data_IF_035700741128
#
_entry.id   IF_035700741128
#
_cell.length_a   1.000
_cell.length_b   1.000
_cell.length_c   1.000
_cell.angle_alpha   90.00
_cell.angle_beta   90.00
_cell.angle_gamma   90.00
#
_symmetry.space_group_name_H-M   'P 1'
#
loop_
_entity.id
_entity.type
_entity.pdbx_description
1 polymer ?
#
# COMPACT_ATOMS: atom_id res chain seq x y z
N UNK A 1 20.54 -4.40 14.25
CA UNK A 1 19.98 -4.51 12.85
C UNK A 1 18.72 -4.24 13.21
N UNK A 2 17.85 -3.35 12.34
CA UNK A 2 16.38 -3.39 12.49
C UNK A 2 15.72 -4.48 11.59
N UNK A 3 14.78 -5.84 12.24
CA UNK A 3 14.31 -6.93 12.21
C UNK A 3 12.62 -6.55 12.21
N UNK A 4 11.67 -6.80 12.23
CA UNK A 4 10.31 -6.37 12.46
C UNK A 4 10.04 -7.74 11.40
N UNK A 5 8.50 -8.59 12.17
CA UNK A 5 7.60 -9.49 11.87
C UNK A 5 6.64 -8.95 11.50
N UNK A 6 5.99 -9.52 10.21
CA UNK A 6 4.85 -9.08 9.57
C UNK A 6 3.87 -10.40 9.46
N UNK A 7 2.68 -10.34 9.74
CA UNK A 7 1.69 -11.07 9.27
C UNK A 7 0.96 -10.61 7.75
N UNK A 8 0.42 -11.52 7.04
CA UNK A 8 0.24 -11.26 5.84
C UNK A 8 -1.82 -10.64 6.04
N UNK A 9 -2.14 -9.71 5.50
CA UNK A 9 -3.53 -9.34 5.26
C UNK A 9 -3.89 -9.90 3.80
N UNK A 10 -4.89 -10.79 3.95
CA UNK A 10 -5.39 -11.79 2.26
C UNK A 10 -6.30 -10.49 1.89
N UNK A 11 -5.43 -10.08 0.35
CA UNK A 11 -6.87 -9.49 -0.61
C UNK A 11 -7.60 -10.35 -0.22
N UNK A 12 -8.65 -9.32 -0.85
CA UNK A 12 -10.04 -9.62 -0.84
C UNK A 12 -10.30 -10.24 -2.62
N UNK A 13 -9.73 -9.72 -3.12
CA UNK A 13 -9.69 -10.30 -4.71
C UNK A 13 -8.38 -11.30 -4.95
N UNK A 14 -8.63 -12.12 -5.81
CA UNK A 14 -7.39 -13.11 -5.95
C UNK A 14 -7.03 -12.46 -7.20
N UNK A 15 -5.61 -11.62 -6.89
CA UNK A 15 -5.30 -11.58 -8.09
C UNK A 15 -4.13 -12.50 -8.59
N UNK A 16 -3.95 -12.59 -9.80
CA UNK A 16 -2.64 -12.96 -10.64
C UNK A 16 -1.55 -12.87 -10.28
N UNK A 17 -0.41 -12.70 -9.62
CA UNK A 17 0.88 -12.05 -9.54
C UNK A 17 1.60 -12.42 -10.93
N UNK A 18 1.75 -11.56 -12.07
CA UNK A 18 2.69 -11.97 -13.20
C UNK A 18 4.08 -11.93 -12.78
N UNK A 19 4.39 -13.40 -12.95
CA UNK A 19 5.48 -14.20 -13.24
C UNK A 19 7.13 -13.70 -13.66
N UNK A 20 6.85 -12.72 -14.59
CA UNK A 20 7.48 -12.31 -15.68
C UNK A 20 8.95 -12.30 -14.90
N UNK A 21 9.87 -12.90 -15.41
CA UNK A 21 11.48 -12.67 -14.75
C UNK A 21 12.00 -10.90 -15.22
N UNK A 22 11.25 -9.89 -16.28
CA UNK A 22 11.90 -8.65 -16.47
C UNK A 22 12.14 -8.11 -14.87
N UNK A 23 13.18 -7.13 -15.09
CA UNK A 23 13.25 -6.40 -13.84
C UNK A 23 11.87 -5.44 -13.80
N UNK A 24 11.54 -5.15 -12.23
CA UNK A 24 10.29 -4.66 -12.12
C UNK A 24 10.80 -3.56 -11.05
N UNK A 25 10.11 -2.65 -10.30
CA UNK A 25 10.33 -2.24 -9.57
C UNK A 25 9.16 -2.04 -8.02
N UNK A 26 9.51 -2.08 -7.06
CA UNK A 26 8.59 -2.32 -5.81
C UNK A 26 8.51 -0.80 -5.11
N UNK A 27 7.26 -0.80 -4.86
CA UNK A 27 7.36 1.12 -3.82
C UNK A 27 6.78 -0.13 -2.61
N UNK A 28 7.23 0.65 -1.32
CA UNK A 28 7.04 0.06 -0.35
C UNK A 28 6.62 0.98 1.34
N UNK A 29 5.12 0.91 1.12
CA UNK A 29 4.25 2.64 1.79
C UNK A 29 4.27 1.56 3.73
N UNK A 30 4.93 2.27 4.55
CA UNK A 30 4.90 1.94 5.80
C UNK A 30 4.00 3.50 6.49
N UNK A 31 3.06 2.91 6.78
CA UNK A 31 1.70 3.87 7.94
C UNK A 31 1.66 2.90 9.03
N UNK A 32 1.27 4.26 9.69
CA UNK A 32 0.33 3.84 11.47
C UNK A 32 -0.91 4.66 11.13
N UNK A 33 -1.81 4.36 10.97
CA UNK A 33 -3.59 4.95 10.75
C UNK A 33 -3.59 5.37 12.33
N UNK A 34 -4.36 6.22 12.41
CA UNK A 34 -5.03 7.00 14.06
C UNK A 34 -5.90 5.31 14.34
N UNK A 35 -5.97 5.44 15.30
CA UNK A 35 -6.88 4.17 16.18
C UNK A 35 -8.78 4.12 15.87
N UNK A 36 -8.83 5.38 15.60
CA UNK A 36 -10.39 5.27 15.41
C UNK A 36 -10.58 5.25 13.94
N UNK A 37 -9.29 5.45 13.20
CA UNK A 37 -9.38 5.24 11.80
C UNK A 37 -8.68 4.24 10.94
N UNK A 38 -8.39 2.96 12.36
CA UNK A 38 -7.67 1.93 11.83
C UNK A 38 -8.35 1.09 10.37
N UNK A 39 -9.84 1.19 11.04
CA UNK A 39 -10.74 0.54 9.55
C UNK A 39 -11.37 0.83 8.39
N UNK A 40 -11.05 2.51 8.61
CA UNK A 40 -11.33 3.06 6.89
C UNK A 40 -10.09 3.03 6.52
N UNK A 41 -9.12 2.93 7.51
CA UNK A 41 -8.04 2.78 6.38
C UNK A 41 -7.34 1.30 5.44
N UNK A 42 -7.90 0.45 6.41
CA UNK A 42 -7.79 -1.10 5.77
C UNK A 42 -8.90 -1.19 4.75
N UNK A 43 -10.48 -0.38 5.04
CA UNK A 43 -11.40 -0.33 3.98
C UNK A 43 -11.22 0.09 2.41
N UNK A 44 -10.80 1.39 2.99
CA UNK A 44 -9.95 1.88 1.66
C UNK A 44 -8.92 1.30 0.99
N UNK A 45 -8.09 0.42 1.44
CA UNK A 45 -6.73 0.36 1.04
C UNK A 45 -7.66 -0.87 -0.03
N UNK A 46 -8.78 -2.13 0.55
CA UNK A 46 -9.46 -3.07 0.32
C UNK A 46 -10.65 -2.70 -1.03
N UNK A 47 -11.22 -1.59 -1.15
CA UNK A 47 -12.72 -1.60 -1.39
C UNK A 47 -12.17 -0.33 -2.64
N UNK A 48 -11.35 0.61 -2.35
CA UNK A 48 -10.80 1.41 -3.43
C UNK A 48 -9.63 1.53 -4.13
N UNK A 49 -8.75 1.58 -3.32
CA UNK A 49 -7.45 1.84 -3.67
C UNK A 49 -6.05 0.58 -4.25
N UNK A 50 -6.69 -0.70 -4.17
CA UNK A 50 -5.43 -1.48 -4.66
C UNK A 50 -6.62 -2.38 -5.69
N UNK A 51 -7.87 -2.10 -6.34
CA UNK A 51 -8.95 -2.29 -6.99
C UNK A 51 -8.54 -1.17 -7.93
N UNK A 52 -8.72 -0.06 -7.71
CA UNK A 52 -7.94 1.43 -8.96
C UNK A 52 -6.16 0.81 -9.09
N UNK A 53 -5.06 0.62 -8.08
CA UNK A 53 -4.46 0.65 -8.47
C UNK A 53 -3.68 -0.76 -9.57
N UNK A 54 -4.84 -1.55 -9.50
CA UNK A 54 -5.23 -2.99 -10.38
C UNK A 54 -5.51 -2.84 -12.34
N UNK A 55 -6.32 -1.48 -11.96
CA UNK A 55 -6.50 -1.22 -13.61
C UNK A 55 -5.56 -0.16 -13.66
N UNK A 56 -4.74 0.48 -13.30
CA UNK A 56 -3.34 1.19 -13.88
C UNK A 56 -2.31 -0.06 -15.30
N UNK A 57 -1.95 0.58 -16.31
CA UNK A 57 -1.13 -0.05 -17.10
C UNK A 57 0.12 -0.33 -16.62
N UNK A 58 0.74 -0.81 -16.13
CA UNK A 58 2.07 -1.94 -15.93
C UNK A 58 1.93 -2.13 -13.93
N UNK A 59 0.73 -2.12 -13.48
CA UNK A 59 0.66 -2.82 -12.37
C UNK A 59 0.16 -3.55 -11.85
N UNK A 60 1.79 -4.75 -11.35
CA UNK A 60 1.70 -6.47 -11.60
C UNK A 60 0.93 -7.07 -10.20
N UNK A 61 1.52 -6.16 -8.83
CA UNK A 61 1.07 -6.73 -7.12
C UNK A 61 0.50 -5.92 -6.23
N UNK A 62 -0.02 -5.94 -5.79
CA UNK A 62 -0.49 -5.95 -4.27
C UNK A 62 -0.37 -6.09 -2.86
N UNK A 63 0.70 -6.45 -1.67
CA UNK A 63 0.84 -7.26 -0.62
C UNK A 63 0.60 -6.20 0.09
N UNK A 64 -0.40 -6.53 1.39
CA UNK A 64 -0.50 -5.72 2.77
C UNK A 64 -0.16 -6.41 3.81
N UNK A 65 0.54 -5.74 4.76
CA UNK A 65 1.15 -6.66 6.31
C UNK A 65 0.84 -5.97 6.87
N UNK A 66 0.53 -6.20 8.02
CA UNK A 66 0.19 -5.71 9.75
C UNK A 66 1.25 -6.38 10.37
N UNK A 67 2.12 -5.58 11.30
CA UNK A 67 3.07 -5.46 12.08
C UNK A 67 3.11 -6.72 13.43
N UNK A 68 3.72 -7.63 13.56
CA UNK A 68 3.25 -8.22 15.19
C UNK A 68 4.51 -8.32 15.31
N UNK A 69 5.45 -8.22 15.48
CA UNK A 69 6.42 -7.46 16.20
C UNK A 69 7.91 -6.41 15.48
N UNK A 70 8.50 -6.11 16.07
CA UNK A 70 9.53 -5.45 15.58
C UNK A 70 10.96 -4.55 17.22
N UNK A 71 12.21 -4.98 16.46
CA UNK A 71 13.59 -4.88 17.37
C UNK A 71 13.64 -3.37 17.57
N UNK A 72 12.67 -2.19 16.53
CA UNK A 72 12.93 -0.75 16.53
C UNK A 72 11.84 0.28 17.22
N UNK A 73 12.22 0.83 17.76
CA UNK A 73 11.11 1.71 18.46
C UNK A 73 10.22 2.17 17.63
N UNK A 74 8.97 2.25 17.62
CA UNK A 74 8.08 2.55 16.96
C UNK A 74 7.91 2.32 15.28
N UNK A 75 7.70 1.36 14.60
CA UNK A 75 7.94 1.42 13.21
C UNK A 75 6.12 1.55 13.02
N UNK A 76 6.60 1.54 11.35
CA UNK A 76 5.23 1.43 11.49
C UNK A 76 3.76 0.54 11.13
N UNK A 77 3.07 0.31 12.14
CA UNK A 77 2.45 -0.57 12.12
C UNK A 77 1.70 -1.52 10.75
N UNK A 78 1.81 -0.72 9.61
CA UNK A 78 0.92 -1.42 8.46
C UNK A 78 2.18 -1.11 7.56
N UNK A 79 2.35 -2.07 6.39
CA UNK A 79 3.04 -2.03 5.29
C UNK A 79 2.17 -2.49 3.64
N UNK A 80 2.31 -1.86 3.03
CA UNK A 80 1.86 -1.85 1.51
C UNK A 80 2.97 -2.30 1.32
N UNK A 81 3.23 -3.16 -0.22
CA UNK A 81 4.37 -3.74 -1.06
C UNK A 81 3.33 -3.36 -2.84
N UNK A 82 3.59 -2.54 -3.52
CA UNK A 82 3.25 -2.34 -4.71
C UNK A 82 4.34 -2.69 -6.14
N UNK A 83 4.03 -3.60 -6.59
CA UNK A 83 5.01 -3.94 -7.77
C UNK A 83 4.30 -3.84 -9.43
N UNK A 84 5.39 -3.01 -10.43
CA UNK A 84 5.35 -2.30 -11.22
C UNK A 84 6.06 -2.49 -12.33
N UNK A 85 6.17 -2.63 -13.69
CA UNK A 85 6.32 -3.19 -14.33
C UNK A 85 8.11 -2.26 -14.55
N UNK A 86 7.44 -0.53 -14.73
CA UNK A 86 8.11 0.37 -14.84
C UNK A 86 7.72 1.97 -14.21
N UNK A 87 8.82 2.71 -14.29
CA UNK A 87 8.15 4.25 -13.02
C UNK A 87 7.46 4.87 -14.00
N UNK A 88 7.18 4.31 -15.25
CA UNK A 88 6.26 4.88 -16.49
C UNK A 88 4.52 5.27 -15.84
N UNK A 89 4.42 4.12 -15.37
CA UNK A 89 3.33 3.92 -14.77
C UNK A 89 2.60 5.33 -13.69
N UNK A 90 3.10 5.72 -13.04
CA UNK A 90 3.43 7.03 -12.18
C UNK A 90 2.95 8.16 -13.31
N UNK A 91 2.80 8.15 -14.50
CA UNK A 91 2.83 9.40 -15.08
C UNK A 91 1.27 9.08 -15.81
N UNK A 92 0.70 8.22 -15.79
CA UNK A 92 -0.61 7.94 -16.29
C UNK A 92 -1.74 8.33 -16.04
N UNK A 93 -2.91 8.80 -16.31
CA UNK A 93 -4.44 9.42 -16.39
C UNK A 93 -5.14 8.51 -14.72
N UNK A 94 -4.70 7.02 -14.74
CA UNK A 94 -5.11 6.40 -14.39
C UNK A 94 -4.60 6.13 -12.96
N UNK A 95 -3.13 6.02 -12.92
CA UNK A 95 -2.31 6.22 -11.48
C UNK A 95 -3.07 7.50 -10.88
N UNK A 96 -2.63 8.75 -11.35
CA UNK A 96 -2.84 9.89 -10.96
C UNK A 96 -4.41 10.08 -10.27
N UNK A 97 -5.40 9.23 -10.94
CA UNK A 97 -6.80 8.97 -10.63
C UNK A 97 -6.68 8.63 -9.27
N UNK A 98 -6.21 7.03 -9.24
CA UNK A 98 -6.21 6.14 -8.19
C UNK A 98 -5.64 6.85 -6.81
N UNK A 99 -4.79 7.36 -7.17
CA UNK A 99 -3.46 8.45 -5.92
C UNK A 99 -4.46 10.09 -5.51
N UNK A 100 -5.22 10.33 -6.31
CA UNK A 100 -6.15 11.82 -5.90
C UNK A 100 -7.46 11.42 -5.14
N UNK A 101 -8.33 10.48 -4.91
CA UNK A 101 -9.25 10.51 -4.60
C UNK A 101 -9.52 10.95 -3.08
N UNK A 102 -10.68 11.55 -3.01
CA UNK A 102 -11.29 12.07 -2.05
C UNK A 102 -11.01 10.91 -0.77
N UNK A 103 -10.98 9.77 -0.74
CA UNK A 103 -11.02 8.87 0.20
C UNK A 103 -9.74 8.94 0.87
N UNK A 104 -9.04 8.98 0.14
CA UNK A 104 -7.69 8.81 -0.20
C UNK A 104 -7.23 9.70 0.89
N UNK A 105 -6.96 11.04 0.60
CA UNK A 105 -7.01 12.22 0.64
C UNK A 105 -7.69 12.09 2.68
N UNK A 106 -8.79 12.17 2.56
CA UNK A 106 -8.93 11.92 3.87
C UNK A 106 -8.19 10.65 4.72
N UNK A 107 -8.10 9.85 4.40
CA UNK A 107 -7.16 8.62 5.19
C UNK A 107 -5.96 8.78 5.35
N UNK A 108 -5.43 9.26 4.14
CA UNK A 108 -3.43 9.15 4.04
C UNK A 108 -3.11 10.56 4.51
N UNK A 109 -3.72 11.12 4.20
CA UNK A 109 -3.69 13.08 4.80
C UNK A 109 -3.98 13.51 5.98
N UNK A 110 -5.22 13.17 6.41
CA UNK A 110 -5.79 13.75 7.91
C UNK A 110 -5.69 12.22 8.93
N UNK A 111 -5.52 11.10 8.37
CA UNK A 111 -5.63 9.79 9.62
C UNK A 111 -5.09 8.62 9.88
N UNK A 112 -3.64 9.58 9.02
CA UNK A 112 -2.25 8.31 9.18
C UNK A 112 -1.24 9.44 9.54
N UNK A 113 -0.21 9.10 10.71
CA UNK A 113 0.27 9.69 11.79
C UNK A 113 1.46 10.48 10.91
N UNK A 114 1.04 11.87 10.79
CA UNK A 114 2.46 12.65 10.00
C UNK A 114 3.91 12.31 11.16
N UNK A 115 4.54 11.53 10.98
CA UNK A 115 6.01 11.50 12.06
C UNK A 115 6.77 12.02 10.85
N UNK A 116 7.26 13.39 11.68
CA UNK A 116 8.69 14.27 10.63
C UNK A 116 9.56 12.79 10.77
N UNK A 117 9.60 12.55 9.75
CA UNK A 117 11.19 11.81 9.37
C UNK A 117 12.55 13.00 9.81
#
# INVERSE_FOLDING_TARGET
VDIRTYETIPPRIQISVPTSPEKHFMVLNGMTPNESAEQTFNDWYTEEHIPMLSAVPGWRSSRRFRLLSASSTDPPRYLALHEWENCDAFGTPEFKTATNTPWRTRVVVEQVNKKKR
#
